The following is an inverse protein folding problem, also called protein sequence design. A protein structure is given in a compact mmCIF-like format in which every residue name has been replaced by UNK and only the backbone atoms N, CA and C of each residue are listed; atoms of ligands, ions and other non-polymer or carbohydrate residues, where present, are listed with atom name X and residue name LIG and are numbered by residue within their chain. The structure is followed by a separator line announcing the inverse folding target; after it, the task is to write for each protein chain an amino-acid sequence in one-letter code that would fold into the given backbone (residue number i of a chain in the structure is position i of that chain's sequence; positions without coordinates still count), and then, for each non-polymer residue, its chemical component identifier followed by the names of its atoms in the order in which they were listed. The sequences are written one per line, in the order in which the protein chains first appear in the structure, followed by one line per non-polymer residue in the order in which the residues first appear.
data_IF_171747377162
#
_entry.id   IF_171747377162
#
_cell.length_a   1.000
_cell.length_b   1.000
_cell.length_c   1.000
_cell.angle_alpha   90.00
_cell.angle_beta   90.00
_cell.angle_gamma   90.00
#
_symmetry.space_group_name_H-M   'P 1'
#
loop_
_entity.id
_entity.type
_entity.pdbx_description
1 polymer ?
#
# COMPACT_ATOMS: atom_id res chain seq x y z
N UNK A 1 5.22 -28.39 13.09
CA UNK A 1 6.16 -27.89 13.43
C UNK A 1 6.86 -26.49 12.67
N UNK A 2 7.36 -26.93 11.57
CA UNK A 2 7.25 -25.55 10.77
C UNK A 2 6.60 -24.18 10.28
N UNK A 3 5.00 -25.22 10.28
CA UNK A 3 4.06 -24.05 10.09
C UNK A 3 3.67 -22.93 10.97
N UNK A 4 3.96 -23.39 12.39
CA UNK A 4 3.88 -22.70 13.42
C UNK A 4 4.76 -22.02 13.83
N UNK A 5 5.96 -21.81 13.50
CA UNK A 5 7.37 -21.39 13.50
C UNK A 5 7.06 -19.99 12.60
N UNK A 6 6.53 -20.54 11.32
CA UNK A 6 6.34 -19.65 10.24
C UNK A 6 5.21 -18.45 10.46
N UNK A 7 4.14 -19.51 10.81
CA UNK A 7 3.20 -18.35 11.67
C UNK A 7 3.26 -17.16 12.68
N UNK A 8 4.46 -17.18 13.71
CA UNK A 8 4.77 -16.85 14.87
C UNK A 8 5.46 -15.95 13.95
N UNK A 9 6.68 -16.35 13.49
CA UNK A 9 7.26 -15.14 12.34
C UNK A 9 6.92 -14.11 11.54
N UNK A 10 5.87 -14.89 11.04
CA UNK A 10 4.90 -13.32 10.30
C UNK A 10 4.52 -12.55 11.29
N UNK A 11 3.97 -13.15 12.39
CA UNK A 11 3.16 -12.35 13.50
C UNK A 11 4.01 -11.13 13.83
N UNK A 12 5.00 -11.52 14.38
CA UNK A 12 6.00 -10.69 14.79
C UNK A 12 6.76 -9.47 13.62
N UNK A 13 6.50 -9.99 12.46
CA UNK A 13 7.05 -9.13 11.27
C UNK A 13 5.96 -7.88 10.96
N UNK A 14 4.68 -8.79 11.16
CA UNK A 14 3.30 -7.56 11.02
C UNK A 14 3.58 -6.77 12.39
N UNK A 15 4.06 -7.02 13.45
CA UNK A 15 3.47 -6.15 14.43
C UNK A 15 4.67 -5.24 14.01
N UNK A 16 6.14 -5.30 13.57
CA UNK A 16 7.33 -4.34 13.54
C UNK A 16 6.91 -3.53 12.27
N UNK A 17 6.32 -4.11 11.05
CA UNK A 17 5.91 -3.39 9.80
C UNK A 17 4.85 -2.57 10.51
N UNK A 18 3.94 -2.85 11.12
CA UNK A 18 2.95 -1.62 11.90
C UNK A 18 3.27 -0.74 12.45
N UNK A 19 3.96 -1.09 13.30
CA UNK A 19 5.01 -0.10 14.26
C UNK A 19 5.78 0.77 13.15
N UNK A 20 6.47 0.64 12.98
CA UNK A 20 7.38 1.62 11.56
C UNK A 20 6.20 1.86 10.45
N UNK A 21 5.52 1.57 10.40
CA UNK A 21 4.43 1.91 9.05
C UNK A 21 3.27 3.08 9.89
N UNK A 22 3.07 3.29 11.25
CA UNK A 22 2.41 4.10 11.80
C UNK A 22 3.11 5.02 12.42
N UNK A 23 4.54 4.98 12.24
CA UNK A 23 5.21 5.62 12.64
C UNK A 23 5.42 7.03 11.75
N UNK A 24 5.85 6.27 10.53
CA UNK A 24 6.18 6.75 9.20
C UNK A 24 5.10 7.78 8.70
N UNK A 25 4.02 7.60 9.64
CA UNK A 25 2.74 8.39 9.28
C UNK A 25 2.10 7.66 7.30
N UNK A 26 2.70 6.48 6.79
CA UNK A 26 2.22 6.01 5.49
C UNK A 26 1.57 4.89 5.50
N UNK A 27 1.51 4.27 6.47
CA UNK A 27 0.29 3.12 6.75
C UNK A 27 0.98 2.22 6.03
N UNK A 28 1.24 0.73 6.85
CA UNK A 28 2.63 -0.14 6.73
C UNK A 28 2.26 -0.95 5.48
N UNK A 29 1.72 -0.79 4.62
CA UNK A 29 1.19 -1.81 3.15
C UNK A 29 2.61 -0.92 2.22
N UNK A 30 2.82 -0.17 2.74
CA UNK A 30 4.08 0.77 1.77
C UNK A 30 5.56 -0.31 1.93
N UNK A 31 5.78 -0.57 3.12
CA UNK A 31 6.91 -1.39 3.50
C UNK A 31 6.73 -3.05 3.54
N UNK A 32 5.42 -3.19 3.77
CA UNK A 32 4.71 -4.65 3.51
C UNK A 32 5.16 -5.40 2.29
N UNK A 33 4.29 -4.81 0.90
CA UNK A 33 4.69 -5.23 -0.29
C UNK A 33 5.79 -5.32 -0.57
N UNK A 34 6.95 -4.67 -1.22
CA UNK A 34 7.81 -4.87 -1.22
C UNK A 34 8.58 -6.04 -0.61
N UNK A 35 8.82 -5.90 0.31
CA UNK A 35 9.25 -7.17 1.78
C UNK A 35 8.65 -8.29 1.26
N UNK A 36 7.21 -8.40 1.00
CA UNK A 36 6.93 -9.94 0.56
C UNK A 36 6.86 -10.27 -0.49
N UNK A 37 7.09 -9.15 -1.85
CA UNK A 37 7.28 -9.41 -2.84
C UNK A 37 8.69 -10.00 -2.74
N UNK A 38 9.91 -9.33 -2.14
CA UNK A 38 11.45 -9.79 -2.37
C UNK A 38 11.43 -10.83 -1.99
N UNK A 39 10.61 -11.45 -0.58
CA UNK A 39 11.07 -13.13 0.02
C UNK A 39 10.43 -13.88 -0.33
N UNK A 40 8.77 -13.50 -0.82
CA UNK A 40 8.11 -14.47 -1.06
C UNK A 40 7.81 -15.08 -2.98
N UNK A 41 7.45 -16.13 -2.76
CA UNK A 41 7.40 -16.49 -4.35
C UNK A 41 5.35 -16.66 -4.81
N UNK A 42 4.61 -15.84 -3.75
CA UNK A 42 3.41 -15.72 -3.91
C UNK A 42 3.18 -14.54 -5.05
N UNK A 43 1.86 -14.97 -5.20
CA UNK A 43 1.50 -14.09 -6.92
C UNK A 43 1.39 -12.74 -6.69
N UNK A 44 1.79 -11.91 -7.16
CA UNK A 44 1.98 -10.39 -6.76
C UNK A 44 0.21 -9.60 -6.52
N UNK A 45 -0.68 -10.05 -6.88
CA UNK A 45 -1.88 -9.70 -6.69
C UNK A 45 -2.23 -9.76 -5.28
N UNK A 46 -1.70 -11.09 -4.77
CA UNK A 46 -2.38 -11.29 -3.62
C UNK A 46 -1.37 -10.86 -2.45
N UNK A 47 -0.83 -10.76 -2.76
CA UNK A 47 0.70 -9.47 -2.00
C UNK A 47 0.32 -8.20 -1.58
N UNK A 48 -0.25 -7.03 -2.86
CA UNK A 48 -1.12 -6.51 -3.33
C UNK A 48 -1.97 -5.90 -2.52
N UNK A 49 -3.10 -7.11 -2.35
CA UNK A 49 -4.16 -6.81 -1.64
C UNK A 49 -4.27 -6.72 -0.26
N UNK A 50 -2.95 -8.21 0.28
CA UNK A 50 -3.15 -7.99 1.42
C UNK A 50 -2.42 -6.33 2.32
N UNK A 51 -1.56 -6.46 1.14
CA UNK A 51 -0.78 -5.09 1.46
C UNK A 51 -1.56 -3.99 1.46
N UNK A 52 -2.38 -3.65 0.94
CA UNK A 52 -3.87 -2.65 1.26
C UNK A 52 -4.91 -2.90 2.40
N UNK A 53 -4.96 -3.76 2.48
CA UNK A 53 -5.46 -4.48 3.98
C UNK A 53 -4.68 -4.02 5.46
N UNK A 54 -3.86 -4.09 5.08
CA UNK A 54 -2.26 -3.98 6.21
C UNK A 54 -2.38 -2.83 5.82
N UNK A 55 -2.58 -1.65 4.91
CA UNK A 55 -2.02 -0.10 4.81
C UNK A 55 -3.30 0.46 5.67
N UNK A 56 -4.53 -0.01 5.45
CA UNK A 56 -5.71 0.53 5.82
C UNK A 56 -6.06 0.34 7.22
N UNK A 57 -5.95 -0.23 7.87
CA UNK A 57 -6.06 -1.39 9.20
C UNK A 57 -4.78 0.04 10.23
N UNK A 58 -3.51 -0.07 9.99
CA UNK A 58 -2.74 0.48 10.78
C UNK A 58 -3.10 2.19 10.25
N UNK A 59 -3.23 2.98 9.04
CA UNK A 59 -3.31 4.29 8.93
C UNK A 59 -4.70 4.54 9.47
N UNK A 60 -5.97 3.72 9.24
CA UNK A 60 -7.39 3.80 10.76
C UNK A 60 -6.79 4.30 11.87
N UNK A 61 -6.24 3.18 12.27
CA UNK A 61 -5.80 3.16 14.05
C UNK A 61 -5.17 4.42 14.07
N UNK A 62 -3.99 4.83 13.37
CA UNK A 62 -2.89 6.05 14.04
C UNK A 62 -4.03 7.30 13.77
N UNK A 63 -4.17 7.20 12.00
CA UNK A 63 -5.43 8.02 12.25
C UNK A 63 -6.11 8.78 13.23
N UNK A 64 -6.61 7.80 13.86
CA UNK A 64 -7.99 8.07 14.36
C UNK A 64 -7.14 8.08 16.27
N UNK A 65 -6.43 7.62 16.32
CA UNK A 65 -5.57 8.25 18.01
C UNK A 65 -4.76 10.02 17.73
N UNK A 66 -4.41 10.09 16.41
CA UNK A 66 -4.20 11.88 15.71
C UNK A 66 -5.03 12.77 15.93
N UNK A 67 -6.05 11.91 16.18
CA UNK A 67 -7.67 12.54 15.62
C UNK A 67 -7.83 13.04 17.26
N UNK A 68 -8.33 11.99 17.73
CA UNK A 68 -8.38 12.04 19.01
C UNK A 68 -7.08 12.92 20.01
N UNK A 69 -6.30 12.86 19.68
CA UNK A 69 -5.49 14.06 20.66
C UNK A 69 -4.95 15.30 20.00
N UNK A 70 -6.28 15.58 19.18
CA UNK A 70 -6.35 17.26 18.65
C UNK A 70 -5.32 17.47 17.18
N UNK A 71 -3.95 16.52 17.38
CA UNK A 71 -2.71 16.92 16.53
C UNK A 71 -3.19 16.80 14.86
N UNK A 72 -3.90 15.79 14.66
CA UNK A 72 -4.54 15.69 13.22
C UNK A 72 -5.68 16.80 12.91
N UNK A 73 -5.34 17.81 11.89
CA UNK A 73 -6.46 18.45 11.11
C UNK A 73 -7.49 17.93 10.48
N UNK A 74 -8.71 17.22 10.82
CA UNK A 74 -9.22 16.55 9.71
C UNK A 74 -9.88 16.82 8.81
N UNK A 75 -10.14 18.20 8.59
CA UNK A 75 -10.21 18.93 7.64
C UNK A 75 -9.69 19.02 6.30
N UNK A 76 -8.63 19.05 6.25
CA UNK A 76 -7.56 18.80 5.55
C UNK A 76 -7.20 17.78 5.07
N UNK A 77 -7.15 16.85 6.22
CA UNK A 77 -7.04 15.34 5.78
C UNK A 77 -8.09 14.52 4.98
N UNK A 78 -9.72 15.03 5.45
CA UNK A 78 -11.12 14.65 4.36
C UNK A 78 -10.67 15.56 3.03
N UNK A 79 -10.03 16.69 2.59
CA UNK A 79 -10.27 17.42 1.43
C UNK A 79 -9.34 15.97 0.42
N UNK A 80 -7.73 15.99 1.46
CA UNK A 80 -7.07 15.12 0.41
C UNK A 80 -7.41 13.87 0.14
N UNK A 81 -7.88 13.37 1.24
CA UNK A 81 -8.65 11.95 0.91
C UNK A 81 -9.99 11.61 -0.30
N UNK A 82 -10.35 12.81 -0.18
CA UNK A 82 -11.17 12.90 -1.11
C UNK A 82 -10.64 12.94 -2.58
N UNK A 83 -9.58 13.89 -2.76
CA UNK A 83 -8.71 13.81 -3.82
C UNK A 83 -8.01 12.63 -3.75
N UNK A 84 -7.24 11.75 -3.26
CA UNK A 84 -7.07 10.68 -3.37
C UNK A 84 -8.12 9.50 -3.63
N UNK A 85 -8.97 9.30 -3.50
CA UNK A 85 -10.13 8.81 -3.74
C UNK A 85 -10.33 8.81 -5.34
N UNK A 86 -10.64 9.93 -5.84
CA UNK A 86 -11.01 10.33 -6.72
C UNK A 86 -10.31 9.90 -7.93
N UNK A 87 -8.64 10.51 -7.44
CA UNK A 87 -7.39 10.20 -8.33
C UNK A 87 -7.24 8.82 -8.50
N UNK A 88 -7.22 7.97 -7.43
CA UNK A 88 -6.74 6.81 -7.49
C UNK A 88 -7.81 5.70 -8.45
N UNK A 89 -8.82 6.03 -7.95
CA UNK A 89 -10.44 5.59 -8.65
C UNK A 89 -10.18 5.46 -9.95
N UNK A 90 -9.95 6.87 -10.90
CA UNK A 90 -9.89 7.01 -12.15
C UNK A 90 -9.05 6.53 -12.36
N UNK A 91 -7.52 6.51 -11.81
CA UNK A 91 -6.14 5.98 -12.26
C UNK A 91 -6.39 4.76 -12.64
N UNK A 92 -7.20 3.64 -11.45
CA UNK A 92 -7.33 2.36 -11.07
C UNK A 92 -8.20 1.98 -12.41
N UNK A 93 -9.50 2.40 -12.75
CA UNK A 93 -10.20 2.04 -14.26
C UNK A 93 -9.14 2.66 -15.47
N UNK A 94 -8.21 3.51 -15.72
CA UNK A 94 -7.82 4.06 -16.70
C UNK A 94 -6.26 2.95 -16.86
N UNK A 95 -6.33 2.07 -15.40
CA UNK A 95 -5.50 0.91 -16.38
C UNK A 95 -5.70 -0.06 -16.70
N UNK A 96 -7.17 -0.33 -16.08
CA UNK A 96 -7.83 -1.58 -16.68
C UNK A 96 -8.22 -1.55 -18.01
N UNK A 97 -8.56 -0.30 -18.45
CA UNK A 97 -9.16 -0.06 -20.00
C UNK A 97 -7.82 -0.46 -20.91
N UNK A 98 -6.65 0.63 -20.39
CA UNK A 98 -5.28 0.21 -21.10
C UNK A 98 -5.29 -1.03 -21.86
N UNK A 99 -5.19 -2.04 -20.40
CA UNK A 99 -4.23 -3.25 -20.04
C UNK A 99 -5.20 -4.37 -20.93
N UNK A 100 -7.15 -4.03 -20.93
CA UNK A 100 -7.94 -4.59 -21.75
C UNK A 100 -7.72 -4.11 -23.19
N UNK A 101 -7.07 -3.22 -23.62
CA UNK A 101 -7.50 -2.84 -25.14
C UNK A 101 -6.11 -3.36 -26.08
N UNK A 102 -4.88 -3.22 -24.79
CA UNK A 102 -3.02 -3.41 -25.91
C UNK A 102 -3.10 -4.64 -25.01
N UNK A 103 -3.40 -5.07 -24.15
CA UNK A 103 -2.87 -6.96 -24.08
C UNK A 103 -1.63 -6.72 -23.44
N UNK A 104 -0.60 -6.85 -23.70
CA UNK A 104 0.58 -7.30 -22.69
C UNK A 104 1.23 -5.77 -22.99
N UNK A 105 0.95 -5.23 -23.61
CA UNK A 105 1.56 -3.86 -24.28
C UNK A 105 1.31 -2.47 -23.22
N UNK A 106 0.01 -2.89 -22.69
CA UNK A 106 -0.62 -2.08 -21.99
C UNK A 106 0.04 -2.09 -20.72
N UNK A 107 0.36 -3.39 -20.52
CA UNK A 107 0.22 -4.19 -19.13
C UNK A 107 2.34 -3.17 -18.73
N UNK A 108 3.11 -3.79 -19.89
CA UNK A 108 4.64 -3.06 -19.98
C UNK A 108 4.54 -1.59 -19.78
N UNK A 109 3.73 -1.00 -20.53
CA UNK A 109 3.60 0.00 -20.21
C UNK A 109 2.72 1.26 -18.82
N UNK A 110 2.10 0.25 -18.37
CA UNK A 110 1.62 1.01 -16.49
C UNK A 110 2.51 0.61 -16.15
N UNK A 111 3.36 -0.68 -16.31
CA UNK A 111 5.05 -0.78 -14.93
C UNK A 111 5.92 -0.03 -15.47
N UNK A 112 6.47 0.50 -16.34
CA UNK A 112 7.25 1.04 -17.55
C UNK A 112 6.68 3.13 -16.35
N UNK A 113 5.81 3.06 -16.74
CA UNK A 113 5.14 4.36 -16.07
C UNK A 113 5.21 4.15 -14.82
N UNK A 114 4.65 3.03 -14.01
CA UNK A 114 5.13 3.18 -12.05
C UNK A 114 6.28 3.21 -11.80
N UNK A 115 7.15 2.74 -12.62
CA UNK A 115 8.90 2.76 -12.47
C UNK A 115 9.41 4.37 -12.57
N UNK A 116 8.98 4.55 -13.92
CA UNK A 116 9.29 5.99 -14.00
C UNK A 116 9.11 6.98 -12.64
N UNK A 117 7.53 6.58 -12.44
CA UNK A 117 7.11 7.78 -11.23
C UNK A 117 7.88 7.49 -9.97
N UNK A 118 7.80 6.35 -9.81
CA UNK A 118 9.10 6.04 -8.34
C UNK A 118 10.71 6.74 -8.52
N UNK A 119 10.95 6.18 -9.53
CA UNK A 119 12.73 6.75 -9.95
C UNK A 119 12.32 8.79 -9.96
N UNK A 120 11.08 9.50 -9.89
CA UNK A 120 10.96 10.62 -9.97
C UNK A 120 10.88 11.14 -8.91
N UNK A 121 9.80 10.18 -7.86
CA UNK A 121 9.33 10.46 -6.04
C UNK A 121 11.10 10.37 -5.50
N UNK A 122 12.18 9.17 -6.09
CA UNK A 122 13.43 9.46 -5.73
C UNK A 122 14.21 10.58 -5.54
N UNK A 123 14.34 11.27 -6.97
CA UNK A 123 15.30 11.95 -7.19
C UNK A 123 15.02 13.67 -6.81
#
# INVERSE_FOLDING_TARGET
MVELFLLVFLFFLGVVLGLVGSLAGVGGGVIFTPLMLAFSEIHPDYVRATGLAVALTTASIGGARYSEEGIADVKIGAFFASLAVVGSTIGALSGIYITSNLGNTGKALIRLALGLLLIFIVL
#
